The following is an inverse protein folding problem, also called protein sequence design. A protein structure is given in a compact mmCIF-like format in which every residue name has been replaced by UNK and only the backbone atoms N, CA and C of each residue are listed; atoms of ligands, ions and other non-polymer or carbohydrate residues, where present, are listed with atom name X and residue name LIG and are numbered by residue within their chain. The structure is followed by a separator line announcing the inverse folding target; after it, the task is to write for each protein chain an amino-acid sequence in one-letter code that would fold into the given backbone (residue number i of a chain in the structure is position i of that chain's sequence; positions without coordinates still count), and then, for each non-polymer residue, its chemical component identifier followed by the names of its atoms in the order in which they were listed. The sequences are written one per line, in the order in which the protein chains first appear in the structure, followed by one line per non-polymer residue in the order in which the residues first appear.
data_IF_915155255769
#
_entry.id   IF_915155255769
#
_cell.length_a   1.000
_cell.length_b   1.000
_cell.length_c   1.000
_cell.angle_alpha   90.00
_cell.angle_beta   90.00
_cell.angle_gamma   90.00
#
_symmetry.space_group_name_H-M   'P 1'
#
loop_
_entity.id
_entity.type
_entity.pdbx_description
1 polymer ?
#
# COMPACT_ATOMS: atom_id res chain seq x y z
N UNK A 1 -4.89 17.28 25.05
CA UNK A 1 -3.93 15.50 24.11
C UNK A 1 -4.62 14.45 23.49
N UNK A 2 -4.87 15.05 21.84
CA UNK A 2 -5.73 13.77 21.30
C UNK A 2 -5.27 12.59 21.08
N UNK A 3 -4.12 12.29 21.19
CA UNK A 3 -3.72 10.70 21.02
C UNK A 3 -3.62 9.73 22.71
N UNK A 4 -4.07 10.28 23.55
CA UNK A 4 -4.11 9.68 24.79
C UNK A 4 -4.59 8.28 24.61
N UNK A 5 -4.28 6.89 24.94
CA UNK A 5 -4.42 5.81 24.69
C UNK A 5 -4.06 5.06 23.58
N UNK A 6 -3.41 5.45 22.27
CA UNK A 6 -2.84 5.27 21.43
C UNK A 6 -2.06 4.13 21.63
N UNK A 7 -1.83 2.84 20.59
CA UNK A 7 -0.75 2.41 20.78
C UNK A 7 0.02 2.55 19.67
N UNK A 8 0.97 2.87 18.59
CA UNK A 8 1.68 3.27 17.58
C UNK A 8 3.22 2.61 17.32
N UNK A 9 3.13 2.08 15.98
CA UNK A 9 4.39 1.26 15.62
C UNK A 9 5.08 2.35 15.34
N UNK A 10 6.01 2.23 15.37
CA UNK A 10 7.77 2.79 14.42
C UNK A 10 7.65 1.88 13.16
N UNK A 11 7.36 2.84 12.27
CA UNK A 11 7.71 1.48 10.90
C UNK A 11 8.66 2.17 10.10
N UNK A 12 8.95 3.24 9.87
CA UNK A 12 10.33 3.99 9.74
C UNK A 12 10.20 5.83 9.44
N UNK A 13 11.09 6.20 8.53
CA UNK A 13 11.62 7.40 9.10
C UNK A 13 12.68 7.81 7.71
N UNK A 14 12.56 8.89 7.85
CA UNK A 14 13.66 10.00 6.90
C UNK A 14 14.38 11.07 7.78
N UNK A 15 15.40 11.04 7.85
CA UNK A 15 16.50 11.99 7.92
C UNK A 15 16.33 13.34 7.58
N UNK A 16 16.76 14.40 8.03
CA UNK A 16 16.53 15.94 7.73
C UNK A 16 17.15 16.13 5.82
N UNK A 17 18.04 14.67 5.64
CA UNK A 17 18.73 15.33 3.99
C UNK A 17 18.03 14.36 3.41
N UNK A 18 16.65 13.30 3.77
CA UNK A 18 16.19 12.30 2.92
C UNK A 18 16.59 11.31 3.29
N UNK A 19 17.52 10.75 3.95
CA UNK A 19 17.74 9.76 3.81
C UNK A 19 16.88 8.52 4.83
N UNK A 20 16.75 7.37 4.06
CA UNK A 20 15.42 6.65 4.51
C UNK A 20 15.91 5.90 5.65
N UNK A 21 15.38 5.62 6.72
CA UNK A 21 15.64 4.36 7.88
C UNK A 21 15.78 3.02 7.40
N UNK A 22 16.49 2.11 7.58
CA UNK A 22 16.87 0.91 7.68
C UNK A 22 16.96 -0.28 8.51
N UNK A 23 15.78 -0.63 8.42
CA UNK A 23 15.59 -1.99 9.83
C UNK A 23 16.90 -2.86 9.37
N UNK A 24 17.38 -2.90 10.76
CA UNK A 24 18.48 -4.20 11.40
C UNK A 24 19.82 -3.04 11.21
N UNK A 25 20.22 -2.28 10.79
CA UNK A 25 20.90 -1.33 11.22
C UNK A 25 20.81 -0.52 12.82
N UNK A 26 21.49 -1.30 13.72
CA UNK A 26 21.30 -0.97 15.05
C UNK A 26 22.76 0.62 15.20
N UNK A 27 22.40 1.61 14.97
CA UNK A 27 23.00 2.80 14.50
C UNK A 27 22.16 3.65 14.73
N UNK A 28 22.37 5.07 15.09
CA UNK A 28 21.80 6.12 15.23
C UNK A 28 22.35 6.96 13.71
N UNK A 29 23.51 6.80 13.51
CA UNK A 29 23.64 7.76 12.41
C UNK A 29 23.61 6.92 10.84
N UNK A 30 24.54 7.64 10.08
CA UNK A 30 24.23 7.55 8.31
C UNK A 30 25.48 5.98 8.59
N UNK A 31 24.97 4.95 7.66
CA UNK A 31 25.63 4.03 7.09
C UNK A 31 26.45 3.59 5.79
N UNK A 32 27.28 3.65 5.25
CA UNK A 32 26.82 3.22 3.66
C UNK A 32 27.41 1.96 3.44
N UNK A 33 26.15 1.28 3.00
CA UNK A 33 26.34 -0.56 3.17
C UNK A 33 26.38 -0.68 1.34
N UNK A 34 26.38 -1.72 1.35
CA UNK A 34 26.45 -2.32 -0.37
C UNK A 34 25.55 -3.44 -0.82
N UNK A 35 24.01 -2.37 -1.30
CA UNK A 35 22.83 -3.07 -1.30
C UNK A 35 22.96 -3.80 -2.39
N UNK A 36 22.16 -5.16 -2.78
CA UNK A 36 21.63 -5.89 -4.14
C UNK A 36 20.15 -5.73 -4.17
N UNK A 37 19.47 -6.30 -5.56
CA UNK A 37 18.13 -6.16 -5.57
C UNK A 37 17.83 -6.88 -4.59
N UNK A 38 16.79 -6.78 -3.53
CA UNK A 38 15.36 -6.69 -2.86
C UNK A 38 16.00 -5.82 -1.24
N UNK A 39 17.06 -5.91 -1.24
CA UNK A 39 17.03 -4.71 0.54
C UNK A 39 15.92 -3.64 -0.23
N UNK A 40 15.42 -3.24 1.01
CA UNK A 40 15.05 -1.44 1.42
C UNK A 40 15.92 -0.56 1.04
N UNK A 41 15.42 0.11 0.51
CA UNK A 41 15.99 1.49 0.67
C UNK A 41 17.02 1.89 -0.99
N UNK A 42 16.80 0.59 -1.97
CA UNK A 42 17.43 0.78 -3.04
C UNK A 42 16.86 0.08 -4.56
N UNK A 43 16.73 -0.23 -5.20
CA UNK A 43 16.09 -0.23 -6.40
C UNK A 43 17.20 -0.22 -7.79
N UNK A 44 17.56 -1.52 -8.27
CA UNK A 44 18.47 -1.86 -8.77
C UNK A 44 17.72 -1.92 -9.80
N UNK A 45 19.04 -1.18 -11.33
CA UNK A 45 18.47 -0.91 -12.49
C UNK A 45 18.64 -2.36 -13.64
N UNK A 46 19.83 -2.97 -13.07
CA UNK A 46 20.04 -3.89 -13.87
C UNK A 46 19.92 -5.22 -12.91
N UNK A 47 19.69 -6.38 -13.58
CA UNK A 47 20.65 -7.75 -12.74
C UNK A 47 22.10 -7.98 -11.92
N UNK A 48 21.94 -8.45 -11.17
CA UNK A 48 23.17 -8.07 -10.88
C UNK A 48 23.85 -7.02 -9.96
N UNK A 49 23.10 -6.01 -10.10
CA UNK A 49 23.77 -4.84 -9.91
C UNK A 49 23.34 -4.53 -8.20
N UNK A 50 25.07 -4.39 -7.76
CA UNK A 50 25.24 -3.85 -6.27
C UNK A 50 25.77 -2.27 -5.99
N UNK A 51 24.57 -1.55 -5.20
CA UNK A 51 25.13 -0.54 -5.17
C UNK A 51 25.59 -0.01 -3.39
N UNK A 52 26.96 0.83 -3.65
CA UNK A 52 27.04 1.23 -2.37
C UNK A 52 25.93 2.86 -1.93
N UNK A 53 25.24 2.53 -0.89
CA UNK A 53 24.52 3.86 -0.44
C UNK A 53 24.24 4.24 0.72
N UNK A 54 24.27 5.49 0.91
CA UNK A 54 24.19 5.46 2.11
C UNK A 54 22.47 5.70 3.06
N UNK A 55 22.60 4.91 3.63
CA UNK A 55 21.23 4.58 4.48
C UNK A 55 21.26 5.03 6.17
N UNK A 56 20.56 5.54 6.95
CA UNK A 56 20.06 5.94 8.04
C UNK A 56 19.76 4.59 9.12
N UNK A 57 20.55 4.66 10.31
CA UNK A 57 20.09 3.47 11.19
C UNK A 57 18.83 3.32 11.46
N UNK A 58 17.94 2.31 12.24
CA UNK A 58 17.36 2.47 12.72
C UNK A 58 16.15 2.73 14.28
N UNK A 59 17.68 3.45 15.39
CA UNK A 59 17.82 4.01 16.15
C UNK A 59 17.12 5.52 15.99
N UNK A 60 16.05 5.70 16.89
CA UNK A 60 15.24 7.25 16.32
C UNK A 60 16.14 8.20 17.32
N UNK A 61 16.41 9.90 16.88
CA UNK A 61 16.88 10.57 17.54
C UNK A 61 16.60 11.89 16.72
N UNK A 62 16.58 13.16 17.56
CA UNK A 62 15.96 14.18 16.89
C UNK A 62 16.79 14.94 15.98
N UNK A 63 18.13 14.32 14.76
CA UNK A 63 17.92 14.62 13.68
C UNK A 63 17.20 13.34 12.28
N UNK A 64 15.73 13.35 13.31
CA UNK A 64 14.72 13.06 11.96
C UNK A 64 14.63 13.66 11.16
N UNK A 65 13.64 13.99 10.36
CA UNK A 65 12.97 14.62 9.33
C UNK A 65 11.52 14.92 9.69
N UNK A 66 11.03 13.37 9.46
CA UNK A 66 9.81 12.57 9.10
C UNK A 66 9.78 10.92 9.99
N UNK A 67 8.66 11.15 11.03
CA UNK A 67 8.74 9.48 11.22
C UNK A 67 6.94 8.80 10.72
N UNK A 68 7.37 7.93 10.46
CA UNK A 68 5.95 6.64 9.94
C UNK A 68 5.49 6.10 11.20
N UNK A 69 4.86 6.59 11.55
CA UNK A 69 3.95 5.40 12.48
C UNK A 69 2.91 5.06 11.74
N UNK A 70 2.34 3.48 12.68
CA UNK A 70 0.97 2.53 12.13
C UNK A 70 0.18 2.83 13.35
N UNK A 71 -0.73 2.80 13.28
CA UNK A 71 -1.68 2.64 14.60
C UNK A 71 -2.08 1.36 15.17
N UNK A 72 -1.60 0.58 15.71
CA UNK A 72 -2.12 -0.78 16.26
C UNK A 72 -3.46 -1.06 16.93
N UNK A 73 -3.64 0.33 17.94
CA UNK A 73 -4.56 0.05 18.74
C UNK A 73 -5.27 1.48 18.75
N UNK A 74 -6.26 1.70 18.80
CA UNK A 74 -7.55 2.98 18.88
C UNK A 74 -7.34 3.42 20.16
N UNK A 75 -7.50 4.58 20.35
CA UNK A 75 -7.76 5.14 21.94
C UNK A 75 -9.04 6.03 22.14
N UNK A 76 -9.28 6.41 22.70
CA UNK A 76 -10.68 6.54 23.25
C UNK A 76 -10.95 8.01 22.61
N UNK A 77 -10.55 8.98 22.14
CA UNK A 77 -10.48 10.17 21.37
C UNK A 77 -10.52 9.73 20.16
N UNK A 78 -11.19 10.46 19.00
CA UNK A 78 -11.34 10.12 17.80
C UNK A 78 -10.06 11.23 16.70
N UNK A 79 -9.53 11.22 15.82
CA UNK A 79 -8.45 12.05 15.34
C UNK A 79 -9.15 11.91 14.24
N UNK A 80 -9.41 13.57 13.72
CA UNK A 80 -9.82 14.16 12.14
C UNK A 80 -9.01 13.43 11.32
N UNK A 81 -9.58 12.69 10.31
CA UNK A 81 -9.20 12.67 8.60
C UNK A 81 -8.28 11.30 9.21
N UNK A 82 -7.87 10.50 10.61
CA UNK A 82 -7.27 9.26 10.24
C UNK A 82 -8.43 8.00 10.66
N UNK A 83 -8.91 8.88 11.85
CA UNK A 83 -10.13 7.44 12.30
C UNK A 83 -11.32 7.39 11.75
N UNK A 84 -11.93 8.46 11.23
CA UNK A 84 -13.36 8.63 10.96
C UNK A 84 -13.27 8.52 9.56
N UNK A 85 -12.44 8.30 8.86
CA UNK A 85 -12.75 8.30 7.21
C UNK A 85 -12.05 6.27 6.84
N UNK A 86 -13.33 5.51 6.61
CA UNK A 86 -12.82 4.57 5.94
C UNK A 86 -12.72 4.38 4.77
N UNK A 87 -11.13 4.18 4.22
CA UNK A 87 -11.16 3.91 2.78
C UNK A 87 -11.42 2.32 2.10
N UNK A 88 -12.26 2.15 1.54
CA UNK A 88 -12.66 0.53 0.98
C UNK A 88 -11.53 0.24 0.09
N UNK A 89 -11.25 -0.94 -0.15
CA UNK A 89 -9.93 -1.57 -0.89
C UNK A 89 -10.43 -1.60 -2.05
N UNK A 90 -9.83 -1.18 -3.34
CA UNK A 90 -9.94 -0.95 -4.64
C UNK A 90 -9.86 -2.02 -5.62
N UNK A 91 -9.16 -3.54 -4.67
CA UNK A 91 -8.96 -4.38 -5.40
C UNK A 91 -9.46 -5.46 -5.27
N UNK A 92 -10.66 -6.28 -5.48
CA UNK A 92 -10.44 -7.44 -4.98
C UNK A 92 -10.14 -8.89 -5.05
N UNK A 93 -9.55 -9.83 -4.37
CA UNK A 93 -9.37 -11.04 -5.01
C UNK A 93 -9.41 -11.66 -6.38
N UNK A 94 -8.59 -11.73 -7.40
CA UNK A 94 -8.42 -12.36 -8.72
C UNK A 94 -8.11 -13.52 -8.64
N UNK A 95 -8.01 -14.54 -7.94
CA UNK A 95 -7.33 -15.97 -7.50
C UNK A 95 -8.72 -16.68 -7.22
N UNK A 96 -9.23 -17.59 -7.65
CA UNK A 96 -10.46 -18.19 -7.55
C UNK A 96 -10.19 -18.59 -6.06
N UNK A 97 -9.63 -19.57 -5.90
CA UNK A 97 -8.90 -20.28 -4.47
C UNK A 97 -8.85 -18.49 -3.12
N UNK A 98 -8.70 -17.18 -3.20
CA UNK A 98 -8.90 -16.05 -2.69
C UNK A 98 -10.30 -15.82 -2.42
N UNK A 99 -11.03 -15.49 -3.82
CA UNK A 99 -12.49 -15.61 -3.60
C UNK A 99 -13.34 -16.50 -3.22
N UNK A 100 -13.05 -17.72 -3.46
CA UNK A 100 -13.59 -18.94 -2.38
C UNK A 100 -13.76 -18.60 -0.74
N UNK A 101 -12.22 -18.47 -0.49
CA UNK A 101 -11.80 -17.74 0.95
C UNK A 101 -12.58 -16.56 1.55
N UNK A 102 -12.94 -15.79 0.54
CA UNK A 102 -13.58 -14.67 1.05
C UNK A 102 -15.25 -14.15 1.01
N UNK A 103 -15.31 -15.37 0.40
CA UNK A 103 -17.18 -15.66 0.33
C UNK A 103 -17.47 -16.53 0.76
N UNK A 104 -16.79 -17.40 1.27
CA UNK A 104 -16.51 -18.69 2.33
C UNK A 104 -17.03 -20.16 1.82
N UNK A 105 -16.91 -19.83 -0.13
CA UNK A 105 -17.62 -20.63 -0.59
C UNK A 105 -17.00 -21.89 -0.59
N UNK A 106 -17.56 -23.30 -0.90
CA UNK A 106 -17.33 -24.95 -1.10
C UNK A 106 -16.36 -24.69 -2.37
N UNK A 107 -16.14 -25.88 -2.85
CA UNK A 107 -14.78 -26.03 -4.11
C UNK A 107 -16.01 -26.16 -5.24
N UNK A 108 -17.44 -26.85 -5.07
CA UNK A 108 -18.22 -27.28 -5.89
C UNK A 108 -18.90 -26.17 -5.96
N UNK A 109 -18.58 -24.81 -5.99
CA UNK A 109 -19.45 -23.38 -6.36
C UNK A 109 -18.39 -22.84 -7.05
N UNK A 110 -19.44 -22.06 -7.76
CA UNK A 110 -18.85 -21.54 -9.37
C UNK A 110 -18.32 -20.12 -8.80
N UNK A 111 -17.36 -19.74 -8.92
CA UNK A 111 -16.18 -18.49 -8.37
C UNK A 111 -16.82 -17.50 -9.23
N UNK A 112 -17.21 -17.41 -10.73
CA UNK A 112 -17.03 -16.78 -11.89
C UNK A 112 -18.44 -15.57 -11.28
N UNK A 113 -19.33 -16.15 -10.59
CA UNK A 113 -20.53 -15.14 -10.02
C UNK A 113 -19.99 -14.01 -8.79
N UNK A 114 -19.46 -14.45 -8.32
CA UNK A 114 -18.60 -14.21 -6.89
C UNK A 114 -17.68 -12.56 -6.90
N UNK A 115 -17.18 -12.70 -8.32
CA UNK A 115 -16.37 -11.75 -8.99
C UNK A 115 -16.83 -10.68 -8.85
N UNK A 116 -15.95 -9.68 -7.31
CA UNK A 116 -16.36 -8.53 -7.50
C UNK A 116 -16.15 -7.59 -8.86
N UNK A 117 -16.85 -7.01 -9.01
CA UNK A 117 -16.72 -5.98 -10.90
C UNK A 117 -16.69 -4.54 -10.28
N UNK A 118 -15.75 -3.53 -10.37
CA UNK A 118 -16.32 -2.47 -10.33
C UNK A 118 -16.88 -1.62 -11.72
N UNK A 119 -18.21 -1.07 -10.79
CA UNK A 119 -18.78 -0.04 -11.87
C UNK A 119 -17.63 1.06 -12.25
N UNK A 120 -17.29 1.86 -13.81
CA UNK A 120 -16.66 2.37 -13.95
C UNK A 120 -17.63 3.54 -14.24
N UNK A 121 -17.44 5.13 -14.19
CA UNK A 121 -18.16 6.30 -13.97
C UNK A 121 -17.71 6.47 -15.79
N UNK A 122 -19.23 6.59 -16.34
CA UNK A 122 -19.03 6.96 -17.81
C UNK A 122 -18.32 8.09 -18.07
N UNK A 123 -17.88 7.89 -19.92
CA UNK A 123 -16.83 9.07 -19.90
C UNK A 123 -18.11 9.73 -20.35
N UNK A 124 -17.79 10.79 -19.66
CA UNK A 124 -19.32 12.04 -20.85
C UNK A 124 -18.50 12.42 -22.32
N UNK A 125 -19.25 11.90 -23.20
CA UNK A 125 -19.00 11.81 -24.75
C UNK A 125 -21.15 11.96 -24.78
N UNK A 126 -21.22 13.03 -25.94
CA UNK A 126 -22.47 13.49 -25.73
C UNK A 126 -23.44 12.11 -26.41
N UNK A 127 -24.86 11.73 -25.74
CA UNK A 127 -26.27 11.51 -26.09
C UNK A 127 -26.29 10.13 -26.47
N UNK A 128 -27.07 9.43 -25.82
CA UNK A 128 -27.49 7.84 -25.62
C UNK A 128 -27.82 6.94 -24.81
N UNK A 129 -28.83 6.61 -24.40
CA UNK A 129 -29.01 5.85 -23.30
C UNK A 129 -28.48 4.34 -22.88
N UNK A 130 -27.67 4.83 -21.24
CA UNK A 130 -27.88 4.27 -20.38
C UNK A 130 -27.73 2.35 -20.81
N UNK A 131 -26.59 1.99 -20.38
CA UNK A 131 -26.16 0.35 -19.69
C UNK A 131 -24.82 0.41 -19.24
N UNK A 132 -25.02 0.15 -18.11
CA UNK A 132 -23.17 0.23 -17.54
C UNK A 132 -22.38 -1.03 -17.70
N UNK A 133 -21.57 -0.12 -18.82
CA UNK A 133 -20.50 -1.43 -19.42
C UNK A 133 -19.53 -1.65 -18.66
N UNK A 134 -19.28 -3.02 -18.44
CA UNK A 134 -18.03 -4.02 -17.73
C UNK A 134 -16.53 -3.67 -18.66
N UNK A 135 -15.78 -3.42 -17.71
CA UNK A 135 -13.78 -3.42 -18.63
C UNK A 135 -13.43 -4.22 -19.15
N UNK A 136 -14.29 -5.74 -19.45
CA UNK A 136 -14.16 -6.60 -20.75
C UNK A 136 -14.78 -5.92 -21.80
N UNK A 137 -15.90 -5.73 -21.29
CA UNK A 137 -16.68 -5.18 -23.11
C UNK A 137 -15.80 -4.04 -23.96
N UNK A 138 -15.58 -3.47 -23.13
CA UNK A 138 -14.34 -1.67 -23.34
C UNK A 138 -13.50 -2.06 -23.92
N UNK A 139 -13.33 -3.37 -23.76
CA UNK A 139 -11.54 -3.38 -24.34
C UNK A 139 -11.62 -4.40 -25.68
N UNK A 140 -13.05 -4.83 -25.89
CA UNK A 140 -13.45 -5.56 -27.16
C UNK A 140 -13.75 -4.70 -28.08
N UNK A 141 -14.30 -3.20 -27.16
CA UNK A 141 -14.72 -2.27 -28.83
C UNK A 141 -13.73 -1.89 -29.22
N UNK A 142 -12.86 -1.40 -28.65
CA UNK A 142 -11.78 -0.75 -28.92
C UNK A 142 -10.10 -1.69 -29.87
N UNK A 143 -10.73 -2.64 -30.24
CA UNK A 143 -10.04 -3.53 -30.60
C UNK A 143 -10.79 -3.95 -32.62
N UNK A 144 -11.84 -3.24 -32.53
CA UNK A 144 -12.56 -3.36 -33.97
C UNK A 144 -12.49 -1.76 -34.61
#
# INVERSE_FOLDING_TARGET
MHMQGYILRVTGGNDKQGFPMKQGILTNGRVRLLLSKGHSCYRSRRAGERKRKSVRGCIVDANLSALALVIVKKGEQEIPGLTDTTVPRRLGPKRASKIRKLFNLSKNDDVRKYVIRRKLPEKEASGGDKEDMTRNELVLLAQL
#
